data_IF_765517794911
#
_entry.id   IF_765517794911
#
_cell.length_a   1.000
_cell.length_b   1.000
_cell.length_c   1.000
_cell.angle_alpha   90.00
_cell.angle_beta   90.00
_cell.angle_gamma   90.00
#
_symmetry.space_group_name_H-M   'P 1'
#
loop_
_entity.id
_entity.type
_entity.pdbx_description
1 polymer ?
#
# COMPACT_ATOMS: atom_id res chain seq x y z
N UNK A 1 9.55 -14.57 -12.32
CA UNK A 1 8.49 -14.19 -13.08
C UNK A 1 8.28 -12.49 -13.72
N UNK A 2 7.89 -11.74 -14.55
CA UNK A 2 7.14 -10.64 -14.56
C UNK A 2 6.16 -10.23 -13.66
N UNK A 3 6.72 -9.09 -13.17
CA UNK A 3 5.94 -8.93 -12.19
C UNK A 3 5.55 -7.37 -12.47
N UNK A 4 4.08 -7.05 -12.04
CA UNK A 4 3.68 -5.75 -11.65
C UNK A 4 4.13 -5.19 -10.24
N UNK A 5 4.60 -3.86 -10.11
CA UNK A 5 4.39 -3.83 -8.36
C UNK A 5 3.01 -2.47 -8.40
N UNK A 6 2.65 -3.11 -7.72
CA UNK A 6 1.19 -2.46 -6.87
C UNK A 6 1.84 -1.46 -5.96
N UNK A 7 1.24 0.05 -6.63
CA UNK A 7 2.60 0.97 -5.47
C UNK A 7 1.75 1.89 -5.06
N UNK A 8 1.77 2.76 -3.73
CA UNK A 8 1.24 3.90 -3.27
C UNK A 8 1.79 4.86 -3.26
N UNK A 9 3.14 4.51 -3.66
CA UNK A 9 4.38 5.82 -2.63
C UNK A 9 4.64 5.12 -1.58
N UNK A 10 4.13 5.01 -0.84
CA UNK A 10 4.58 3.89 0.64
C UNK A 10 6.12 3.73 0.69
N UNK A 11 6.64 2.88 1.72
CA UNK A 11 7.81 2.33 1.89
C UNK A 11 7.21 1.20 1.42
N UNK A 12 6.07 0.31 2.30
CA UNK A 12 5.72 -1.30 2.28
C UNK A 12 6.18 -1.72 0.66
N UNK A 13 5.45 -0.84 -0.34
CA UNK A 13 5.52 -1.11 -1.78
C UNK A 13 6.32 -1.17 -2.62
N UNK A 14 7.16 -0.30 -1.58
CA UNK A 14 9.30 -0.51 -2.44
C UNK A 14 9.95 -1.60 -1.69
N UNK A 15 9.60 -1.69 -0.19
CA UNK A 15 10.03 -3.35 0.02
C UNK A 15 10.29 -4.07 -0.47
N UNK A 16 8.61 -4.19 -0.50
CA UNK A 16 8.02 -5.35 -0.90
C UNK A 16 8.46 -5.93 -2.30
N UNK A 17 8.72 -4.63 -2.88
CA UNK A 17 9.49 -4.81 -4.49
C UNK A 17 10.88 -5.41 -4.28
N UNK A 18 11.41 -5.10 -3.54
CA UNK A 18 13.01 -5.57 -2.83
C UNK A 18 13.30 -6.94 -2.83
N UNK A 19 11.99 -7.23 -1.96
CA UNK A 19 11.88 -8.53 -1.91
C UNK A 19 11.26 -9.50 -3.09
N UNK A 20 10.48 -9.08 -4.23
CA UNK A 20 10.06 -9.44 -5.28
C UNK A 20 11.73 -9.78 -5.98
N UNK A 21 12.69 -8.64 -6.14
CA UNK A 21 13.24 -8.91 -6.90
C UNK A 21 14.58 -9.65 -6.13
N UNK A 22 14.74 -9.73 -4.79
CA UNK A 22 15.51 -10.48 -4.39
C UNK A 22 15.33 -11.97 -4.17
N UNK A 23 13.90 -12.42 -4.44
CA UNK A 23 13.40 -13.79 -4.61
C UNK A 23 13.32 -14.04 -6.24
N UNK A 24 14.05 -13.66 -7.29
CA UNK A 24 14.45 -13.32 -8.48
C UNK A 24 13.36 -13.49 -9.24
N UNK A 25 12.37 -12.18 -9.29
CA UNK A 25 11.10 -11.88 -10.07
C UNK A 25 11.97 -10.73 -10.55
N UNK A 26 11.12 -10.15 -11.43
CA UNK A 26 11.60 -8.93 -12.85
C UNK A 26 9.98 -8.03 -12.40
N UNK A 27 10.28 -6.61 -11.77
CA UNK A 27 9.50 -5.73 -12.08
C UNK A 27 9.33 -5.18 -13.37
N UNK A 28 8.36 -5.37 -13.44
CA UNK A 28 8.00 -4.93 -15.69
C UNK A 28 7.96 -3.53 -15.78
N UNK A 29 6.49 -3.52 -14.60
CA UNK A 29 5.36 -2.69 -14.57
C UNK A 29 5.60 -1.87 -13.24
N UNK A 30 4.75 -0.59 -13.20
CA UNK A 30 3.78 -0.22 -12.12
C UNK A 30 2.35 0.39 -11.97
N UNK A 31 1.76 -0.06 -11.24
CA UNK A 31 0.25 0.06 -11.60
C UNK A 31 -0.17 0.86 -10.10
N UNK A 32 -1.09 1.70 -10.33
CA UNK A 32 -1.46 2.76 -9.38
C UNK A 32 -2.98 2.83 -9.74
N UNK A 33 -3.77 2.76 -8.47
CA UNK A 33 -4.87 3.48 -8.64
C UNK A 33 -4.96 4.54 -7.89
N UNK A 34 -5.70 5.87 -8.64
CA UNK A 34 -5.86 7.37 -7.79
C UNK A 34 -7.01 7.38 -8.14
N UNK A 35 -7.55 8.21 -6.96
CA UNK A 35 -9.40 9.17 -6.76
C UNK A 35 -8.86 10.09 -8.53
N UNK A 36 -10.38 10.16 -8.00
CA UNK A 36 -10.60 11.17 -9.49
C UNK A 36 -10.11 12.53 -9.15
N UNK A 37 -9.52 13.26 -10.04
CA UNK A 37 -9.12 14.52 -9.74
C UNK A 37 -10.41 15.59 -9.66
N UNK A 38 -11.16 15.49 -9.44
CA UNK A 38 -12.64 16.33 -8.84
C UNK A 38 -12.77 16.02 -7.65
N UNK A 39 -12.89 14.66 -7.05
CA UNK A 39 -13.22 15.00 -6.14
C UNK A 39 -11.86 14.74 -4.46
N UNK A 40 -11.06 15.24 -5.19
CA UNK A 40 -9.80 15.94 -4.37
C UNK A 40 -9.94 17.17 -3.32
N UNK A 41 -10.80 18.06 -3.69
CA UNK A 41 -11.74 18.96 -2.70
C UNK A 41 -11.94 17.92 -1.27
N UNK A 42 -12.10 16.87 -1.70
CA UNK A 42 -12.49 15.85 -0.09
C UNK A 42 -11.55 15.19 0.45
N UNK A 43 -10.51 15.36 1.15
CA UNK A 43 -9.70 14.53 2.01
C UNK A 43 -10.36 13.47 2.07
N UNK A 44 -11.63 12.95 1.54
CA UNK A 44 -11.86 12.16 2.06
C UNK A 44 -12.55 11.15 1.37
N UNK A 45 -11.50 10.27 0.28
CA UNK A 45 -12.61 8.80 -0.41
C UNK A 45 -12.55 8.03 0.85
N UNK A 46 -13.90 7.62 0.97
CA UNK A 46 -14.02 6.45 1.28
C UNK A 46 -13.35 5.24 0.99
N UNK A 47 -12.11 5.42 0.32
CA UNK A 47 -11.65 3.63 0.29
C UNK A 47 -10.25 3.26 1.08
N UNK A 48 -11.11 2.09 1.48
CA UNK A 48 -10.26 0.76 2.57
C UNK A 48 -9.28 0.44 1.93
N UNK A 49 -8.84 0.57 0.29
CA UNK A 49 -7.95 -0.07 -0.17
C UNK A 49 -6.80 1.22 -0.85
N UNK A 50 -7.12 2.44 -1.23
CA UNK A 50 -6.22 3.11 -2.04
C UNK A 50 -5.97 4.44 -1.26
N UNK A 51 -4.42 5.05 -1.19
CA UNK A 51 -4.13 5.94 -0.60
C UNK A 51 -3.85 6.99 -1.44
N UNK A 52 -4.48 8.35 -1.37
CA UNK A 52 -4.44 9.58 -2.00
C UNK A 52 -3.46 10.82 -1.70
N UNK A 53 -2.46 10.49 -0.97
CA UNK A 53 -1.34 11.53 -0.38
C UNK A 53 -0.14 10.63 -1.61
N UNK A 54 0.31 12.33 -2.28
CA UNK A 54 1.61 11.68 -3.02
C UNK A 54 1.89 11.47 -4.07
N UNK A 55 0.75 11.67 -4.72
CA UNK A 55 -0.07 11.29 -6.57
C UNK A 55 1.22 11.61 -7.12
N UNK A 56 1.82 12.88 -6.61
CA UNK A 56 2.81 13.58 -7.55
C UNK A 56 4.61 12.99 -7.44
N UNK A 57 4.85 12.24 -6.38
CA UNK A 57 5.99 10.79 -6.10
C UNK A 57 5.52 10.27 -7.25
N UNK A 58 4.19 9.70 -7.28
CA UNK A 58 4.18 7.73 -8.46
C UNK A 58 4.92 8.45 -9.60
N UNK A 59 4.78 9.68 -10.28
CA UNK A 59 5.10 9.62 -11.31
C UNK A 59 6.66 9.73 -10.80
N UNK A 60 7.18 10.63 -10.25
CA UNK A 60 9.10 10.43 -9.90
C UNK A 60 9.16 8.77 -9.83
N UNK A 61 8.59 8.46 -9.02
CA UNK A 61 8.65 6.28 -8.65
C UNK A 61 8.88 6.01 -9.68
N UNK A 62 8.37 6.14 -10.65
CA UNK A 62 7.92 5.74 -12.02
C UNK A 62 9.39 5.95 -13.20
N UNK A 63 9.50 7.44 -12.49
CA UNK A 63 10.90 7.98 -13.89
C UNK A 63 12.27 7.39 -12.89
N UNK A 64 12.11 7.33 -12.18
CA UNK A 64 13.55 6.89 -10.95
C UNK A 64 13.56 5.31 -11.11
N UNK A 65 12.84 5.05 -11.95
CA UNK A 65 12.74 3.21 -11.77
C UNK A 65 13.07 2.69 -13.39
N UNK A 66 12.39 3.63 -13.80
CA UNK A 66 12.74 3.82 -15.83
C UNK A 66 11.73 2.72 -15.91
N UNK A 67 10.42 2.51 -15.63
CA UNK A 67 9.68 1.76 -15.73
C UNK A 67 8.00 2.04 -16.33
N UNK A 68 7.43 1.42 -17.17
CA UNK A 68 5.71 1.54 -17.52
C UNK A 68 5.16 1.81 -16.21
N UNK A 69 4.34 2.97 -15.71
CA UNK A 69 3.43 3.42 -14.91
C UNK A 69 2.01 3.41 -15.75
N UNK A 70 1.04 2.71 -15.32
CA UNK A 70 -0.43 2.31 -15.37
C UNK A 70 -1.04 2.89 -14.33
N UNK A 71 -1.55 3.70 -14.53
CA UNK A 71 -2.62 4.70 -13.86
C UNK A 71 -4.17 4.59 -14.02
N UNK A 72 -5.09 4.03 -13.28
CA UNK A 72 -6.32 4.17 -13.42
C UNK A 72 -7.26 4.52 -12.53
N UNK A 73 -8.10 5.67 -12.48
CA UNK A 73 -9.12 6.10 -11.80
C UNK A 73 -9.94 5.27 -11.24
N UNK A 74 -10.16 5.70 -9.81
CA UNK A 74 -10.96 4.68 -8.92
C UNK A 74 -12.93 5.63 -9.24
N UNK A 75 -12.89 4.53 -9.95
CA UNK A 75 -14.91 4.92 -9.88
C UNK A 75 -15.66 4.24 -9.57
N UNK A 76 -15.41 3.25 -9.08
CA UNK A 76 -16.17 2.24 -7.69
C UNK A 76 -15.82 3.15 -6.53
N UNK A 77 -16.66 2.48 -5.63
CA UNK A 77 -17.43 2.62 -3.97
C UNK A 77 -17.21 1.41 -3.44
N UNK A 78 -16.18 1.51 -2.08
CA UNK A 78 -16.32 0.04 -1.04
C UNK A 78 -17.85 -0.32 -0.92
N UNK A 79 -18.22 -0.73 -1.90
CA UNK A 79 -19.30 -1.75 -1.70
C UNK A 79 -19.78 -3.12 -0.74
N UNK A 80 -18.41 -3.83 -1.60
CA UNK A 80 -18.60 -5.36 -0.74
C UNK A 80 -17.27 -4.93 0.21
N UNK A 81 -18.07 -4.84 1.25
CA UNK A 81 -17.04 -4.67 2.59
C UNK A 81 -16.75 -6.02 3.41
N UNK A 82 -17.48 -7.38 3.13
CA UNK A 82 -17.64 -8.42 3.46
C UNK A 82 -15.86 -9.20 3.53
N UNK A 83 -15.75 -10.45 4.54
CA UNK A 83 -14.57 -10.98 4.90
C UNK A 83 -14.19 -11.48 3.81
N UNK A 84 -15.03 -11.92 2.52
CA UNK A 84 -14.94 -12.80 1.09
C UNK A 84 -15.16 -11.48 0.11
N UNK A 85 -14.24 -11.07 -0.83
CA UNK A 85 -14.83 -10.51 -1.83
C UNK A 85 -15.55 -11.36 -2.70
N UNK A 86 -16.68 -10.54 -3.21
CA UNK A 86 -17.49 -11.27 -4.30
C UNK A 86 -17.46 -9.96 -5.57
N UNK A 87 -17.45 -10.41 -6.55
CA UNK A 87 -17.53 -9.54 -7.67
C UNK A 87 -18.78 -8.88 -7.98
N UNK A 88 -18.71 -7.36 -7.37
CA UNK A 88 -19.68 -6.29 -7.64
C UNK A 88 -19.36 -5.14 -8.71
N UNK A 89 -20.38 -4.79 -8.87
CA UNK A 89 -20.53 -4.40 -9.99
C UNK A 89 -20.59 -2.50 -9.34
N UNK A 90 -19.36 -1.48 -9.74
CA UNK A 90 -19.48 -0.37 -9.17
C UNK A 90 -18.60 -1.02 -7.89
N UNK A 91 -17.42 -1.38 -7.56
CA UNK A 91 -16.58 -1.39 -6.41
C UNK A 91 -15.43 -1.50 -7.25
N UNK A 92 -14.59 -0.55 -5.82
CA UNK A 92 -13.23 -0.01 -6.29
C UNK A 92 -12.41 -1.35 -6.73
N UNK A 93 -12.81 -2.79 -6.20
CA UNK A 93 -11.54 -3.93 -6.44
C UNK A 93 -12.07 -4.35 -8.24
N UNK A 94 -12.98 -3.49 -8.85
CA UNK A 94 -13.64 -4.18 -10.39
C UNK A 94 -12.18 -3.09 -11.12
N UNK A 95 -11.94 -1.75 -10.45
CA UNK A 95 -11.38 -0.89 -10.99
C UNK A 95 -9.93 -1.61 -10.86
N UNK A 96 -9.22 -2.49 -9.96
CA UNK A 96 -8.11 -2.83 -9.87
C UNK A 96 -7.90 -3.93 -10.89
N UNK A 97 -9.00 -4.93 -11.22
CA UNK A 97 -9.19 -5.84 -12.18
C UNK A 97 -9.04 -5.34 -13.36
N UNK A 98 -9.50 -4.35 -13.96
CA UNK A 98 -9.20 -3.62 -15.38
C UNK A 98 -7.91 -3.29 -15.63
N UNK A 99 -7.19 -2.83 -14.12
CA UNK A 99 -6.24 -2.25 -14.38
C UNK A 99 -5.02 -3.46 -14.62
N UNK A 100 -5.04 -4.19 -14.02
CA UNK A 100 -3.97 -5.30 -13.95
C UNK A 100 -4.30 -6.19 -15.06
N UNK A 101 -5.58 -5.97 -15.84
CA UNK A 101 -5.57 -6.96 -16.97
C UNK A 101 -5.06 -6.09 -18.13
N UNK A 102 -4.94 -4.80 -18.01
CA UNK A 102 -4.46 -4.30 -19.16
C UNK A 102 -2.66 -4.25 -18.71
N UNK A 103 -2.58 -4.26 -17.76
CA UNK A 103 -0.84 -4.48 -17.47
C UNK A 103 -0.52 -5.29 -17.96
N UNK A 104 -1.61 -6.98 -17.86
CA UNK A 104 -1.21 -8.45 -18.21
C UNK A 104 -0.92 -8.08 -19.86
N UNK A 105 -1.91 -7.72 -20.41
CA UNK A 105 -2.52 -7.70 -21.62
C UNK A 105 -0.90 -6.94 -22.58
N UNK A 106 -0.18 -5.93 -22.16
CA UNK A 106 0.51 -5.20 -22.58
C UNK A 106 2.06 -5.72 -22.15
N UNK A 107 2.28 -5.98 -20.67
CA UNK A 107 3.24 -6.30 -20.35
C UNK A 107 3.75 -7.69 -19.96
N UNK A 108 2.85 -8.41 -20.36
CA UNK A 108 3.04 -9.92 -19.90
C UNK A 108 2.99 -10.47 -18.69
N UNK A 109 2.70 -10.17 -17.31
CA UNK A 109 3.02 -10.55 -16.32
C UNK A 109 2.41 -11.47 -15.87
N UNK A 110 2.98 -12.31 -14.88
CA UNK A 110 2.39 -13.41 -14.08
C UNK A 110 2.55 -13.00 -12.69
N UNK A 111 2.96 -12.22 -11.99
CA UNK A 111 2.30 -11.99 -10.92
C UNK A 111 2.80 -10.34 -10.55
N UNK A 112 2.03 -10.12 -9.37
CA UNK A 112 1.42 -8.64 -8.82
C UNK A 112 2.47 -8.07 -7.19
N UNK A 113 3.23 -7.66 -7.15
CA UNK A 113 4.09 -7.47 -5.80
C UNK A 113 3.04 -6.42 -5.38
N UNK A 114 2.35 -6.91 -4.00
CA UNK A 114 1.50 -6.18 -3.28
C UNK A 114 2.25 -6.08 -1.54
N UNK A 115 2.18 -4.54 -1.64
CA UNK A 115 2.50 -3.77 0.22
C UNK A 115 1.80 -4.76 0.98
N UNK A 116 0.82 -4.93 1.29
CA UNK A 116 0.13 -5.02 2.27
C UNK A 116 0.89 -5.92 3.42
N UNK A 117 0.68 -5.23 4.56
CA UNK A 117 0.92 -5.99 5.45
C UNK A 117 0.16 -7.07 6.38
N UNK A 118 -0.76 -6.41 7.07
CA UNK A 118 -1.82 -6.56 8.68
C UNK A 118 -3.63 -6.46 7.70
N UNK A 119 -3.49 -5.91 6.83
CA UNK A 119 -4.95 -5.87 5.82
C UNK A 119 -5.30 -6.93 5.06
N UNK A 120 -6.38 -7.88 6.23
CA UNK A 120 -6.94 -8.45 5.60
C UNK A 120 -7.77 -8.81 4.26
N UNK A 121 -8.26 -7.35 4.86
CA UNK A 121 -9.17 -7.01 3.72
C UNK A 121 -8.79 -6.15 1.90
N UNK A 122 -7.49 -5.85 2.05
CA UNK A 122 -6.61 -5.49 0.95
C UNK A 122 -6.20 -7.05 0.64
N UNK A 123 -5.86 -7.71 1.17
CA UNK A 123 -5.65 -9.26 0.57
C UNK A 123 -6.24 -9.98 -0.21
N UNK A 124 -7.33 -10.32 0.31
CA UNK A 124 -8.47 -10.96 -0.09
C UNK A 124 -8.88 -10.50 -1.48
N UNK A 125 -9.07 -9.00 -1.64
CA UNK A 125 -9.24 -8.43 -2.81
C UNK A 125 -8.21 -8.66 -3.93
N UNK A 126 -7.09 -8.67 -3.64
CA UNK A 126 -6.01 -8.10 -4.10
C UNK A 126 -5.86 -9.98 -5.04
N UNK A 127 -5.88 -11.05 -4.07
CA UNK A 127 -6.01 -12.02 -4.12
C UNK A 127 -7.23 -13.03 -5.35
N UNK A 128 -8.22 -12.24 -4.99
CA UNK A 128 -9.43 -12.12 -5.54
C UNK A 128 -9.23 -11.88 -7.04
N UNK A 129 -8.80 -10.76 -7.31
CA UNK A 129 -8.37 -9.80 -8.37
C UNK A 129 -7.03 -10.97 -8.90
N UNK A 130 -6.41 -10.80 -8.40
CA UNK A 130 -5.40 -11.96 -9.35
C UNK A 130 -5.57 -13.27 -9.59
N UNK A 131 -6.62 -14.09 -8.36
CA UNK A 131 -7.23 -15.34 -9.00
C UNK A 131 -8.08 -15.26 -10.89
N UNK A 132 -8.64 -14.60 -10.66
CA UNK A 132 -9.43 -14.09 -12.09
C UNK A 132 -8.46 -14.24 -13.07
N UNK A 133 -7.34 -13.36 -12.71
CA UNK A 133 -6.37 -13.10 -13.95
C UNK A 133 -5.19 -13.94 -13.96
N UNK A 134 -5.55 -15.22 -13.37
CA UNK A 134 -4.43 -16.57 -13.59
C UNK A 134 -3.07 -15.75 -12.92
N UNK A 135 -2.87 -14.55 -12.11
CA UNK A 135 -1.51 -13.95 -11.48
C UNK A 135 -1.22 -14.29 -10.44
N UNK A 136 -0.06 -14.54 -10.34
CA UNK A 136 0.33 -15.04 -8.50
C UNK A 136 0.53 -13.71 -7.67
N UNK A 137 -0.23 -13.52 -6.16
CA UNK A 137 0.15 -12.38 -5.67
C UNK A 137 1.34 -12.59 -4.64
N UNK A 138 2.02 -11.29 -4.52
CA UNK A 138 3.19 -11.80 -4.59
C UNK A 138 3.48 -10.66 -2.54
N UNK A 139 3.09 -11.21 -1.88
CA UNK A 139 3.33 -10.58 -0.43
C UNK A 139 3.57 -10.74 0.96
N UNK A 140 5.04 -10.66 0.59
CA UNK A 140 6.24 -10.90 1.19
C UNK A 140 6.25 -10.25 2.64
N UNK A 141 5.78 -9.26 2.80
CA UNK A 141 5.38 -8.25 3.98
C UNK A 141 4.04 -8.94 4.69
N UNK A 142 2.89 -9.99 4.43
CA UNK A 142 1.95 -10.45 5.14
C UNK A 142 2.13 -11.03 6.45
N UNK A 143 1.54 -11.04 7.62
CA UNK A 143 1.89 -11.19 8.91
C UNK A 143 3.22 -11.02 9.31
N UNK A 144 4.18 -10.75 8.60
CA UNK A 144 5.76 -10.31 9.40
C UNK A 144 5.05 -9.27 10.36
N UNK A 145 6.12 -9.72 11.25
CA UNK A 145 6.56 -8.88 12.44
C UNK A 145 6.86 -7.27 12.30
N UNK A 146 6.35 -6.31 12.12
CA UNK A 146 6.45 -5.05 12.37
C UNK A 146 7.42 -4.42 12.68
N UNK A 147 8.52 -5.00 13.76
CA UNK A 147 9.69 -4.48 14.02
C UNK A 147 10.30 -5.07 13.56
N UNK A 148 10.55 -6.44 12.88
CA UNK A 148 11.46 -7.12 12.42
C UNK A 148 11.88 -6.21 10.79
N UNK A 149 10.26 -6.08 9.66
CA UNK A 149 10.46 -5.12 8.82
C UNK A 149 10.65 -3.81 8.58
N UNK A 150 10.23 -2.98 9.81
CA UNK A 150 10.76 -1.62 10.13
C UNK A 150 12.49 -1.74 10.34
N UNK A 151 13.06 -3.15 10.86
CA UNK A 151 14.66 -3.18 11.07
C UNK A 151 14.90 -3.42 9.82
N UNK A 152 14.67 -4.22 9.18
CA UNK A 152 14.89 -4.34 7.69
C UNK A 152 15.03 -3.49 6.83
N UNK A 153 13.91 -2.67 6.79
CA UNK A 153 13.93 -1.61 6.05
C UNK A 153 14.52 -0.52 5.99
N UNK A 154 15.06 -0.26 7.26
CA UNK A 154 16.30 0.72 7.53
C UNK A 154 17.95 -0.24 7.19
N UNK A 155 18.07 -1.29 7.50
CA UNK A 155 19.04 -2.33 6.96
C UNK A 155 19.15 -2.27 5.05
N UNK A 156 18.28 -2.00 4.58
CA UNK A 156 17.90 -2.51 3.43
C UNK A 156 18.27 -1.06 2.58
N UNK A 157 18.41 0.34 3.50
CA UNK A 157 18.66 1.59 3.10
C UNK A 157 17.78 2.47 2.54
N UNK A 158 16.64 1.93 2.93
CA UNK A 158 14.99 2.59 2.23
C UNK A 158 15.10 3.91 3.47
N UNK A 159 15.41 5.18 2.60
CA UNK A 159 14.84 6.41 3.20
C UNK A 159 13.68 7.14 2.79
N UNK A 160 12.88 6.11 3.56
CA UNK A 160 11.11 6.47 4.15
C UNK A 160 11.23 7.73 4.79
N UNK A 161 10.64 8.97 4.70
CA UNK A 161 10.19 9.64 5.12
C UNK A 161 8.78 10.34 5.88
N UNK A 162 8.64 10.38 6.94
CA UNK A 162 7.62 10.87 7.71
C UNK A 162 6.69 11.86 7.39
N UNK A 163 5.53 11.79 6.67
CA UNK A 163 5.35 12.97 6.10
C UNK A 163 3.20 12.94 6.86
N UNK A 164 3.20 12.62 7.33
CA UNK A 164 1.33 12.27 7.94
C UNK A 164 2.20 11.31 9.34
N UNK A 165 1.56 11.85 10.37
CA UNK A 165 0.90 10.99 11.90
C UNK A 165 -0.18 11.12 12.22
N UNK A 166 -0.61 9.87 12.56
CA UNK A 166 -2.19 9.83 12.61
C UNK A 166 -2.86 8.84 13.88
N UNK A 167 -1.53 8.58 14.84
CA UNK A 167 -1.52 7.83 15.85
C UNK A 167 -1.57 8.51 17.19
N UNK A 168 -2.07 8.01 18.22
CA UNK A 168 -1.78 8.50 19.90
C UNK A 168 -0.58 8.76 20.23
N UNK A 169 -0.03 9.43 20.41
CA UNK A 169 1.90 9.70 20.48
C UNK A 169 2.74 9.90 19.87
N UNK A 170 2.22 10.39 18.48
CA UNK A 170 3.22 11.07 17.35
C UNK A 170 2.84 12.52 17.25
N UNK A 171 3.50 13.39 17.60
CA UNK A 171 3.27 14.72 17.29
C UNK A 171 3.31 15.41 16.05
N UNK A 172 2.67 15.76 15.40
CA UNK A 172 3.06 16.65 13.90
C UNK A 172 4.44 17.64 14.09
N UNK A 173 4.62 18.22 15.25
CA UNK A 173 5.57 19.08 15.34
C UNK A 173 6.93 18.15 15.41
N UNK A 174 6.84 17.44 15.84
CA UNK A 174 8.10 16.70 16.02
C UNK A 174 8.94 15.44 15.28
N UNK A 175 7.98 15.32 14.97
CA UNK A 175 7.71 13.71 14.03
C UNK A 175 7.74 14.36 12.53
N UNK A 176 7.37 14.60 12.16
CA UNK A 176 7.10 14.89 10.67
C UNK A 176 8.59 15.61 9.92
N UNK A 177 8.94 14.89 8.53
CA UNK A 177 9.97 15.20 7.76
C UNK A 177 11.37 14.60 8.79
N UNK A 178 11.49 13.84 9.71
CA UNK A 178 12.16 12.47 9.77
C UNK A 178 12.07 11.60 9.12
N UNK A 179 13.58 10.53 8.96
CA UNK A 179 13.50 9.37 8.56
C UNK A 179 12.67 8.78 9.52
N UNK A 180 12.73 7.79 9.00
CA UNK A 180 12.33 5.87 9.00
C UNK A 180 13.41 5.36 10.77
N UNK A 181 14.59 5.70 9.67
CA UNK A 181 15.53 5.26 10.49
C UNK A 181 15.72 6.17 11.95
N UNK A 182 15.86 7.69 11.68
CA UNK A 182 15.64 8.53 13.14
C UNK A 182 14.61 8.25 14.18
N UNK A 183 13.31 7.98 13.81
CA UNK A 183 11.94 7.70 14.09
C UNK A 183 12.08 6.36 14.76
N UNK A 184 13.15 5.31 14.41
CA UNK A 184 13.57 3.73 14.61
C UNK A 184 13.08 3.84 16.31
N UNK A 185 13.69 4.41 17.53
CA UNK A 185 14.01 4.13 18.64
C UNK A 185 12.90 4.84 19.15
N UNK A 186 12.23 5.84 19.09
CA UNK A 186 10.78 5.83 19.06
C UNK A 186 9.61 5.18 18.83
N UNK A 187 9.87 5.09 17.80
CA UNK A 187 8.98 3.94 17.19
C UNK A 187 8.32 2.75 18.30
N UNK A 188 9.74 2.40 18.11
CA UNK A 188 10.03 0.76 18.97
C UNK A 188 9.13 1.08 20.35
N UNK A 189 9.58 2.08 21.08
CA UNK A 189 9.36 2.36 22.16
C UNK A 189 7.66 2.29 22.74
N UNK A 190 6.97 3.34 21.57
CA UNK A 190 5.81 3.66 21.78
C UNK A 190 4.66 2.16 21.21
N UNK A 191 5.81 1.06 20.81
CA UNK A 191 5.06 0.11 19.86
C UNK A 191 3.86 0.71 19.14
N UNK A 192 3.92 1.68 18.33
CA UNK A 192 3.16 2.64 17.18
C UNK A 192 4.22 1.86 15.88
N UNK A 193 3.57 0.65 15.79
CA UNK A 193 4.13 0.15 14.54
C UNK A 193 2.76 0.37 13.49
N UNK A 194 1.45 0.23 14.10
CA UNK A 194 0.57 0.20 13.16
C UNK A 194 0.69 1.50 12.66
N UNK A 195 0.15 1.77 11.33
CA UNK A 195 0.09 2.65 10.44
C UNK A 195 1.04 3.98 10.95
N UNK A 196 2.07 4.27 10.88
CA UNK A 196 3.05 5.11 9.89
C UNK A 196 2.07 5.30 8.56
N UNK A 197 1.43 5.61 8.71
CA UNK A 197 0.62 6.14 7.21
C UNK A 197 1.48 7.21 7.10
N UNK A 198 2.18 6.85 6.12
CA UNK A 198 2.23 8.22 4.83
C UNK A 198 0.67 7.96 4.38
N UNK A 199 -0.17 8.89 4.93
CA UNK A 199 -1.45 9.26 4.91
C UNK A 199 -2.45 8.58 3.98
N UNK A 200 -3.40 8.64 4.85
CA UNK A 200 -5.06 8.24 4.20
C UNK A 200 -6.29 7.36 4.36
N UNK A 201 -7.02 7.80 6.03
CA UNK A 201 -7.94 6.93 6.83
C UNK A 201 -7.47 5.90 7.14
N UNK A 202 -8.39 5.41 8.82
CA UNK A 202 -8.22 3.90 9.01
C UNK A 202 -9.42 3.83 9.90
N UNK A 203 -10.32 3.30 8.67
CA UNK A 203 -11.36 2.97 9.75
C UNK A 203 -11.29 1.97 11.35
N UNK A 204 -10.76 2.41 12.09
CA UNK A 204 -10.54 1.07 13.08
C UNK A 204 -10.02 1.87 14.38
N UNK A 205 -10.76 2.12 15.30
CA UNK A 205 -10.85 2.48 17.02
C UNK A 205 -10.60 1.34 16.99
N UNK A 206 -8.99 0.95 17.95
CA UNK A 206 -9.34 -0.06 18.91
C UNK A 206 -8.07 0.21 19.96
N UNK A 207 -8.42 1.52 20.98
CA UNK A 207 -7.94 1.07 22.31
C UNK A 207 -8.55 0.22 23.02
N UNK A 208 -7.91 -0.97 24.02
CA UNK A 208 -8.65 -1.58 24.82
C UNK A 208 -8.30 -0.47 26.22
N UNK A 209 -9.45 -0.39 26.30
CA UNK A 209 -9.91 0.67 27.89
C UNK A 209 -9.53 -0.26 29.20
N UNK A 210 -8.79 0.35 29.58
CA UNK A 210 -8.02 0.36 31.19
C UNK A 210 -9.65 0.42 32.00
N UNK A 211 -10.69 -0.46 32.31
CA UNK A 211 -11.17 -0.41 33.55
C UNK A 211 -10.66 -0.32 34.87
N UNK A 212 -10.43 0.78 35.53
CA UNK A 212 -10.29 1.05 36.48
C UNK A 212 -11.05 0.36 37.28
N UNK A 213 -10.30 -0.02 38.57
CA UNK A 213 -11.40 -0.35 40.02
C UNK A 213 -12.17 0.27 40.67
#
# INVERSE_FOLDING_TARGET
MRVAGLISGGKDSCYNMMQCIAAGHHIVALANLRPDENQVESDELDSYMYQTVGHHAIDLYAEAMALPLYRRTIRGRSLETGRMYNTCEGDEVEDLYELLKLIKEKEEIEGVSVGAILSDYQRVRVENVCKRLNLQPLTYLWQRNQEDLLREMIASNIEAIIIKVAALGLDPDKHLGKTLGEMEPYLLEVRIYVHLQISGSEGGKVAPGRKGK
#
